data_IF_446904649214
#
_entry.id   IF_446904649214
#
_cell.length_a   1.000
_cell.length_b   1.000
_cell.length_c   1.000
_cell.angle_alpha   90.00
_cell.angle_beta   90.00
_cell.angle_gamma   90.00
#
_symmetry.space_group_name_H-M   'P 1'
#
loop_
_entity.id
_entity.type
_entity.pdbx_description
1 polymer ?
#
# COMPACT_ATOMS: atom_id res chain seq x y z
N UNK A 1 4.13 -7.55 9.15
CA UNK A 1 3.56 -6.52 9.18
C UNK A 1 1.75 -6.29 9.73
N UNK A 2 1.72 -4.96 10.32
CA UNK A 2 0.30 -4.56 10.00
C UNK A 2 0.27 -3.75 9.10
N UNK A 3 -1.05 -3.86 8.42
CA UNK A 3 -1.93 -3.15 7.73
C UNK A 3 -2.85 -2.81 8.14
N UNK A 4 -3.84 -1.55 8.39
CA UNK A 4 -4.81 -0.73 8.99
C UNK A 4 -5.29 0.20 7.92
N UNK A 5 -6.40 0.10 8.06
CA UNK A 5 -7.33 1.31 7.92
C UNK A 5 -8.55 1.32 8.79
N UNK A 6 -9.76 2.11 8.59
CA UNK A 6 -10.59 2.67 9.55
C UNK A 6 -11.20 1.29 9.80
N UNK A 7 -11.48 0.92 8.97
CA UNK A 7 -12.74 -1.02 9.13
C UNK A 7 -11.77 -1.87 8.83
N UNK A 8 -10.47 -2.14 8.79
CA UNK A 8 -10.02 -3.27 8.63
C UNK A 8 -8.85 -3.18 8.99
N UNK A 9 -8.21 -4.30 9.49
CA UNK A 9 -6.78 -4.83 10.29
C UNK A 9 -6.57 -6.30 9.17
N UNK A 10 -4.72 -6.23 9.42
CA UNK A 10 -4.39 -7.09 8.05
C UNK A 10 -3.18 -7.32 8.39
N UNK A 11 -2.26 -8.57 8.17
CA UNK A 11 -0.91 -8.61 8.20
C UNK A 11 -0.72 -9.30 7.08
N UNK A 12 1.04 -8.32 6.74
CA UNK A 12 1.55 -8.88 5.74
C UNK A 12 2.82 -9.71 5.78
N UNK A 13 2.95 -10.90 5.52
CA UNK A 13 4.41 -11.32 5.78
C UNK A 13 4.82 -12.03 3.88
N UNK A 14 6.22 -12.01 3.72
CA UNK A 14 6.40 -11.96 2.92
C UNK A 14 6.47 -13.40 1.47
N UNK A 15 5.51 -13.99 2.17
CA UNK A 15 4.59 -14.66 1.12
C UNK A 15 3.28 -14.81 1.67
N UNK A 16 2.67 -14.05 2.35
CA UNK A 16 0.97 -14.63 2.73
C UNK A 16 1.15 -13.17 3.05
N UNK A 17 -0.39 -12.25 2.91
CA UNK A 17 -1.62 -11.77 3.47
C UNK A 17 -2.48 -11.97 3.76
N UNK A 18 -3.02 -11.71 4.98
CA UNK A 18 -4.36 -11.27 5.76
C UNK A 18 -5.07 -10.57 5.70
N UNK A 19 -6.29 -10.43 5.68
CA UNK A 19 -7.32 -8.76 5.50
C UNK A 19 -8.25 -9.65 6.49
N UNK A 20 -8.49 -8.46 7.13
CA UNK A 20 -10.44 -8.68 8.17
C UNK A 20 -10.73 -7.53 8.60
N UNK A 21 -12.05 -7.64 8.01
CA UNK A 21 -13.04 -6.50 8.64
C UNK A 21 -12.97 -6.12 10.40
N UNK A 22 -13.56 -5.27 10.88
CA UNK A 22 -13.69 -4.94 12.10
C UNK A 22 -14.30 -5.61 13.18
N UNK A 23 -15.60 -6.86 12.54
CA UNK A 23 -15.97 -7.41 13.17
C UNK A 23 -15.47 -9.13 13.08
N UNK A 24 -13.88 -8.91 12.72
CA UNK A 24 -13.10 -10.13 12.62
C UNK A 24 -13.31 -11.68 11.94
N UNK A 25 -13.85 -10.99 10.22
CA UNK A 25 -14.46 -11.75 9.70
C UNK A 25 -13.38 -11.49 8.59
N UNK A 26 -12.82 -12.45 8.01
CA UNK A 26 -11.55 -12.46 7.29
C UNK A 26 -12.24 -12.38 5.96
N UNK A 27 -11.79 -11.37 5.16
CA UNK A 27 -12.08 -11.12 3.27
C UNK A 27 -10.85 -11.71 3.23
N UNK A 28 -9.70 -11.06 3.01
CA UNK A 28 -8.63 -11.61 1.55
C UNK A 28 -7.91 -12.78 2.59
N UNK A 29 -7.73 -14.08 1.62
CA UNK A 29 -6.19 -14.58 1.61
C UNK A 29 -5.35 -14.07 0.28
N UNK A 30 -4.51 -14.03 0.47
CA UNK A 30 -2.71 -13.79 -0.58
C UNK A 30 -1.91 -14.39 -0.99
N UNK A 31 -1.57 -14.86 -1.74
CA UNK A 31 0.05 -15.36 -1.80
C UNK A 31 -0.28 -17.07 -1.02
N UNK A 32 0.89 -17.62 -0.75
CA UNK A 32 0.87 -18.75 -0.33
C UNK A 32 -0.06 -18.69 0.90
N UNK A 33 -1.18 -19.69 0.74
CA UNK A 33 -2.13 -20.11 1.03
C UNK A 33 -2.12 -21.19 1.49
N UNK A 34 -2.04 -21.94 2.75
CA UNK A 34 -2.08 -23.15 2.89
C UNK A 34 -3.45 -23.90 3.30
N UNK A 35 -3.53 -24.86 2.38
CA UNK A 35 -5.03 -25.56 1.78
C UNK A 35 -5.18 -26.20 0.72
N UNK A 36 -4.98 -27.33 0.65
CA UNK A 36 -4.49 -28.62 -0.20
C UNK A 36 -5.67 -28.30 -1.00
N UNK A 37 -7.15 -27.83 -0.93
CA UNK A 37 -8.05 -27.92 -1.43
C UNK A 37 -8.78 -27.40 -2.79
N UNK A 38 -8.02 -26.41 -2.42
CA UNK A 38 -8.17 -25.66 -3.60
C UNK A 38 -6.71 -24.60 -4.25
N UNK A 39 -6.21 -25.50 -4.70
CA UNK A 39 -4.42 -25.00 -5.24
C UNK A 39 -4.62 -24.21 -6.24
N UNK A 40 -5.53 -24.13 -7.21
CA UNK A 40 -5.59 -23.11 -8.10
C UNK A 40 -6.08 -21.43 -7.70
N UNK A 41 -6.51 -21.61 -6.64
CA UNK A 41 -7.46 -19.76 -6.28
C UNK A 41 -6.65 -18.80 -6.09
N UNK A 42 -4.77 -19.26 -5.79
CA UNK A 42 -4.14 -17.75 -5.74
C UNK A 42 -3.94 -17.61 -7.33
N UNK A 43 -3.88 -16.53 -7.30
CA UNK A 43 -2.99 -16.25 -9.34
C UNK A 43 -2.10 -15.81 -8.62
N UNK A 44 -0.91 -15.28 -7.55
CA UNK A 44 0.62 -15.37 -7.56
C UNK A 44 1.30 -15.80 -6.15
N UNK A 45 1.16 -17.42 -6.15
CA UNK A 45 1.18 -17.89 -4.63
C UNK A 45 2.57 -17.73 -4.45
N UNK A 46 3.49 -17.63 -5.81
CA UNK A 46 5.39 -17.85 -5.88
C UNK A 46 6.23 -16.60 -5.45
N UNK A 47 5.05 -15.33 -5.31
CA UNK A 47 5.65 -13.96 -5.02
C UNK A 47 5.90 -13.70 -4.07
N UNK A 48 7.18 -12.99 -3.65
CA UNK A 48 7.10 -11.98 -2.18
C UNK A 48 6.77 -10.55 -2.31
N UNK A 49 5.98 -10.90 -1.17
CA UNK A 49 5.36 -9.10 -1.06
C UNK A 49 6.20 -8.49 -0.56
N UNK A 50 6.06 -7.11 -0.51
CA UNK A 50 7.25 -5.82 -0.23
C UNK A 50 6.45 -5.57 0.23
N UNK A 51 5.17 -4.84 -0.08
CA UNK A 51 4.22 -3.92 0.93
C UNK A 51 2.78 -4.08 0.85
N UNK A 52 2.15 -3.79 1.41
CA UNK A 52 0.51 -3.85 1.42
C UNK A 52 -0.33 -2.43 2.27
N UNK A 53 -1.17 -1.71 1.58
CA UNK A 53 -2.49 -1.06 2.00
C UNK A 53 -3.39 -0.91 1.52
N UNK A 54 -4.60 -0.87 2.58
CA UNK A 54 -5.91 -1.16 2.24
C UNK A 54 -6.58 0.51 2.45
N UNK A 55 -7.67 0.92 1.83
CA UNK A 55 -8.69 1.69 2.36
C UNK A 55 -10.09 1.32 1.27
N UNK A 56 -11.04 1.56 2.20
CA UNK A 56 -12.33 1.26 1.50
C UNK A 56 -12.42 -0.34 0.71
N UNK A 57 -12.77 -0.04 -0.28
CA UNK A 57 -13.02 -1.35 -0.95
C UNK A 57 -11.39 -1.65 -1.49
N UNK A 58 -10.67 -0.98 -1.68
CA UNK A 58 -8.88 -1.59 -2.45
C UNK A 58 -8.28 -1.88 -1.22
N UNK A 59 -7.79 -3.05 -2.07
CA UNK A 59 -6.33 -3.45 -1.34
C UNK A 59 -5.18 -3.22 -2.58
N UNK A 60 -4.10 -2.35 -1.98
CA UNK A 60 -2.54 -2.48 -2.68
C UNK A 60 -1.84 -3.37 -2.23
N UNK A 61 -0.94 -3.90 -3.24
CA UNK A 61 0.11 -4.93 -2.95
C UNK A 61 1.20 -4.96 -3.76
N UNK A 62 2.11 -4.75 -3.32
CA UNK A 62 3.62 -4.66 -4.18
C UNK A 62 4.33 -6.37 -3.66
N UNK A 63 4.96 -6.88 -4.89
CA UNK A 63 5.29 -7.89 -4.92
C UNK A 63 6.69 -8.21 -6.10
N UNK A 64 7.66 -9.40 -5.58
CA UNK A 64 8.41 -9.44 -6.73
C UNK A 64 7.99 -10.87 -6.97
N UNK A 65 8.01 -11.10 -8.34
CA UNK A 65 7.40 -12.76 -9.02
C UNK A 65 8.60 -12.76 -10.09
N UNK A 66 8.80 -14.29 -10.46
CA UNK A 66 9.77 -14.90 -11.05
C UNK A 66 9.90 -13.99 -12.66
N UNK A 67 9.02 -12.99 -12.90
CA UNK A 67 8.80 -12.10 -14.54
C UNK A 67 8.94 -10.64 -13.82
N UNK A 68 9.11 -10.17 -13.00
CA UNK A 68 9.27 -9.21 -12.16
C UNK A 68 8.73 -8.56 -11.00
N UNK A 69 8.54 -7.12 -11.18
CA UNK A 69 7.75 -6.68 -10.05
C UNK A 69 6.32 -5.95 -10.04
N UNK A 70 5.50 -5.89 -9.65
CA UNK A 70 4.34 -6.01 -9.86
C UNK A 70 3.66 -4.78 -8.22
N UNK A 71 2.76 -4.20 -8.83
CA UNK A 71 1.67 -3.48 -7.86
C UNK A 71 0.17 -3.84 -8.77
N UNK A 72 0.09 -4.90 -7.56
CA UNK A 72 -1.52 -5.39 -7.37
C UNK A 72 -2.63 -4.41 -7.07
N UNK A 73 -3.64 -3.93 -7.61
CA UNK A 73 -4.83 -3.75 -7.41
C UNK A 73 -6.12 -4.67 -7.34
N UNK A 74 -6.58 -5.34 -6.15
CA UNK A 74 -7.61 -5.69 -5.74
C UNK A 74 -8.90 -5.34 -4.97
N UNK A 75 -9.93 -6.10 -4.69
CA UNK A 75 -10.70 -6.11 -3.81
C UNK A 75 -10.13 -6.49 -2.50
N UNK A 76 -10.73 -5.63 -1.60
CA UNK A 76 -10.68 -5.98 0.17
C UNK A 76 -11.54 -6.70 0.52
N UNK A 77 -12.68 -7.00 -0.30
CA UNK A 77 -14.11 -7.70 -0.11
C UNK A 77 -14.36 -8.59 -1.30
N UNK A 78 -13.42 -9.34 -1.61
CA UNK A 78 -13.95 -10.54 -2.62
C UNK A 78 -14.88 -11.92 -2.52
N UNK A 79 -15.72 -12.41 -3.03
CA UNK A 79 -16.87 -13.22 -3.17
C UNK A 79 -16.33 -14.12 -2.26
N UNK A 80 -14.88 -14.43 -2.66
CA UNK A 80 -14.54 -15.85 -1.66
C UNK A 80 -13.29 -15.24 -1.01
N UNK A 81 -12.94 -15.01 -0.13
CA UNK A 81 -11.62 -15.16 0.80
C UNK A 81 -10.65 -15.37 0.42
N UNK A 82 -10.53 -16.60 -0.15
CA UNK A 82 -9.37 -17.28 -0.53
C UNK A 82 -9.18 -17.37 -2.68
N UNK A 83 -10.25 -16.33 -2.89
CA UNK A 83 -10.12 -15.92 -4.14
C UNK A 83 -9.27 -14.87 -4.80
N UNK A 84 -8.44 -14.10 -4.64
CA UNK A 84 -8.19 -12.85 -5.08
C UNK A 84 -8.94 -12.23 -6.17
N UNK A 85 -9.84 -10.90 -5.92
CA UNK A 85 -10.32 -10.08 -7.31
C UNK A 85 -9.62 -9.17 -7.75
N UNK A 86 -7.89 -9.65 -8.65
CA UNK A 86 -7.23 -8.00 -8.83
C UNK A 86 -8.30 -7.32 -10.33
N UNK A 87 -8.29 -6.23 -9.54
CA UNK A 87 -8.35 -5.19 -10.47
C UNK A 87 -7.60 -5.18 -11.76
N UNK A 88 -6.37 -5.09 -11.23
CA UNK A 88 -5.35 -4.59 -12.19
C UNK A 88 -3.67 -4.83 -11.77
N UNK A 89 -3.07 -4.80 -12.44
CA UNK A 89 -1.84 -5.17 -12.18
C UNK A 89 -0.46 -3.72 -12.89
N UNK A 90 0.39 -3.35 -12.39
CA UNK A 90 1.46 -2.31 -12.98
C UNK A 90 2.45 -2.99 -12.52
N UNK A 91 3.53 -3.38 -13.89
CA UNK A 91 4.84 -3.74 -13.71
C UNK A 91 5.58 -2.76 -13.25
N UNK A 92 6.38 -2.64 -12.20
CA UNK A 92 7.31 -1.66 -11.34
C UNK A 92 8.78 -2.29 -11.68
N UNK A 93 9.45 -0.88 -11.68
CA UNK A 93 11.37 -1.10 -12.07
C UNK A 93 11.96 -1.94 -10.77
N UNK A 94 11.73 -1.35 -9.56
CA UNK A 94 12.51 -1.61 -8.09
C UNK A 94 12.03 -3.17 -7.87
N UNK A 95 12.57 -3.83 -7.52
CA UNK A 95 12.51 -4.73 -6.62
C UNK A 95 12.10 -4.59 -5.26
N UNK A 96 12.30 -3.21 -4.49
CA UNK A 96 12.48 -3.09 -3.44
C UNK A 96 10.97 -2.07 -3.58
N UNK A 97 10.54 -1.79 -4.59
CA UNK A 97 9.27 -0.84 -4.29
C UNK A 97 8.53 -0.80 -3.23
N UNK A 98 7.53 0.08 -3.00
CA UNK A 98 6.89 0.00 -2.17
C UNK A 98 5.37 1.03 -1.74
N UNK A 99 4.42 0.41 -1.59
CA UNK A 99 3.51 1.34 -1.13
C UNK A 99 3.74 3.05 -0.02
N UNK A 100 3.03 3.74 -0.39
CA UNK A 100 3.24 5.23 0.88
C UNK A 100 2.07 5.78 0.50
N UNK A 101 1.45 5.40 -0.03
CA UNK A 101 -0.43 6.07 -0.52
C UNK A 101 -1.19 5.09 -0.91
N UNK A 102 -2.79 4.98 -0.57
CA UNK A 102 -3.53 4.21 -1.17
C UNK A 102 -4.90 5.30 -0.66
N UNK A 103 -5.83 5.62 -1.87
CA UNK A 103 -7.15 6.05 -2.03
C UNK A 103 -8.04 5.06 -2.50
N UNK A 104 -8.94 5.56 -2.58
CA UNK A 104 -10.54 4.88 -2.72
C UNK A 104 -10.56 4.54 -3.89
N UNK A 105 -9.85 4.73 -5.34
CA UNK A 105 -9.10 4.41 -6.31
C UNK A 105 -7.73 4.55 -7.16
N UNK A 106 -6.78 4.09 -6.39
CA UNK A 106 -5.42 3.96 -6.74
C UNK A 106 -4.55 4.08 -5.30
N UNK A 107 -3.34 3.69 -5.80
CA UNK A 107 -2.23 4.16 -4.80
C UNK A 107 -0.60 4.51 -5.15
N UNK A 108 -0.30 5.13 -4.45
CA UNK A 108 1.07 5.88 -4.90
C UNK A 108 2.15 5.00 -3.83
N UNK A 109 3.30 4.47 -4.74
CA UNK A 109 4.56 3.79 -4.55
C UNK A 109 5.74 4.61 -4.90
N UNK A 110 6.88 3.93 -4.00
CA UNK A 110 8.07 4.85 -4.25
C UNK A 110 8.73 3.23 -5.52
N UNK A 111 8.86 3.82 -6.43
CA UNK A 111 9.47 3.21 -7.17
C UNK A 111 10.83 3.71 -7.92
N UNK A 112 12.35 3.08 -7.65
CA UNK A 112 13.43 3.48 -7.84
C UNK A 112 13.17 4.62 -6.35
N UNK A 113 13.87 6.15 -6.96
CA UNK A 113 13.72 7.46 -6.75
C UNK A 113 12.23 8.29 -7.11
N UNK A 114 11.78 8.04 -7.27
CA UNK A 114 10.30 8.52 -7.39
C UNK A 114 8.94 7.92 -6.60
N UNK A 115 8.49 8.87 -6.17
CA UNK A 115 7.42 8.76 -6.17
C UNK A 115 5.56 8.44 -7.81
N UNK A 116 5.30 7.21 -7.62
CA UNK A 116 4.60 7.21 -9.24
C UNK A 116 3.17 6.88 -8.26
N UNK A 117 1.85 8.18 -8.66
CA UNK A 117 0.52 7.37 -8.27
C UNK A 117 -0.22 6.61 -9.42
N UNK A 118 -0.72 5.46 -9.17
CA UNK A 118 -1.49 4.88 -10.32
C UNK A 118 -2.98 4.62 -9.80
N UNK A 119 -3.73 5.03 -10.45
CA UNK A 119 -5.35 4.53 -10.77
C UNK A 119 -5.47 3.04 -10.38
N UNK A 120 -6.26 2.61 -9.68
CA UNK A 120 -6.98 0.87 -9.36
C UNK A 120 -7.26 0.43 -10.97
N UNK A 121 -7.33 1.13 -11.90
CA UNK A 121 -7.50 0.89 -13.37
C UNK A 121 -5.79 0.12 -13.69
N UNK A 122 -4.81 0.99 -13.45
CA UNK A 122 -3.15 0.44 -13.55
C UNK A 122 -3.19 1.45 -14.46
N UNK A 123 -3.24 2.95 -14.42
CA UNK A 123 -3.30 4.09 -15.59
C UNK A 123 -1.93 4.84 -14.34
N UNK A 124 -1.12 5.21 -14.42
CA UNK A 124 -0.05 6.45 -13.97
C UNK A 124 -0.87 7.83 -14.26
N UNK A 125 -0.92 8.32 -12.74
CA UNK A 125 -1.53 9.65 -12.83
C UNK A 125 -0.93 10.79 -12.72
N UNK A 126 0.23 10.30 -11.70
CA UNK A 126 1.55 11.20 -11.23
C UNK A 126 2.58 10.90 -11.25
N UNK A 127 3.87 11.44 -11.54
CA UNK A 127 5.36 11.17 -11.18
C UNK A 127 6.05 12.29 -10.64
N UNK A 128 7.11 11.77 -9.53
CA UNK A 128 8.08 12.97 -9.02
C UNK A 128 9.15 12.56 -8.31
N UNK A 129 10.02 13.15 -8.60
CA UNK A 129 11.21 12.53 -8.18
C UNK A 129 11.83 13.00 -6.78
N UNK A 130 11.96 11.63 -5.68
CA UNK A 130 12.05 12.26 -4.57
C UNK A 130 13.27 11.83 -3.80
N UNK A 131 13.68 12.45 -2.64
CA UNK A 131 15.03 12.01 -2.00
C UNK A 131 14.29 11.01 -0.76
N UNK A 132 13.75 10.13 -0.86
CA UNK A 132 13.70 8.95 0.35
C UNK A 132 14.37 7.83 0.62
N UNK A 133 14.68 7.69 1.64
CA UNK A 133 15.92 6.58 2.31
C UNK A 133 15.37 5.14 1.49
N UNK A 134 16.32 4.48 0.96
CA UNK A 134 16.18 3.29 0.46
C UNK A 134 15.75 2.32 1.48
N UNK A 135 14.87 1.64 1.10
CA UNK A 135 13.88 0.31 2.01
C UNK A 135 15.29 -0.92 1.47
N UNK A 136 15.99 -1.56 2.37
CA UNK A 136 16.27 -2.28 2.24
C UNK A 136 16.36 -3.99 1.94
N UNK A 137 16.50 -4.99 1.19
CA UNK A 137 15.39 -5.87 0.62
C UNK A 137 15.07 -6.72 2.03
N UNK A 138 16.07 -7.07 3.08
CA UNK A 138 16.12 -7.62 4.35
C UNK A 138 14.79 -6.70 5.26
N UNK A 139 14.52 -5.51 5.00
CA UNK A 139 13.27 -5.16 5.90
C UNK A 139 12.20 -5.26 5.24
N UNK A 140 11.69 -5.77 3.99
CA UNK A 140 10.97 -6.42 3.17
C UNK A 140 9.59 -7.40 3.94
N UNK A 141 8.53 -7.62 4.32
CA UNK A 141 7.33 -6.79 3.74
C UNK A 141 7.98 -5.48 4.44
N UNK A 142 7.65 -4.10 3.99
CA UNK A 142 7.82 -2.92 4.42
C UNK A 142 6.40 -2.13 4.87
N UNK A 143 6.44 -1.32 6.05
CA UNK A 143 5.22 -0.79 6.74
C UNK A 143 5.90 0.36 6.99
N UNK A 144 4.91 1.36 5.49
CA UNK A 144 4.89 2.72 5.75
C UNK A 144 4.76 3.26 6.81
N UNK A 145 4.66 4.53 7.48
CA UNK A 145 4.16 5.26 8.56
C UNK A 145 3.35 5.95 7.79
N UNK A 146 2.04 5.47 7.69
CA UNK A 146 0.88 6.45 6.95
C UNK A 146 -0.04 7.14 7.79
N UNK A 147 -0.91 8.12 7.12
CA UNK A 147 -2.23 8.67 7.82
C UNK A 147 -2.99 8.67 7.35
N UNK A 148 -4.34 8.37 7.27
CA UNK A 148 -5.54 8.75 6.46
C UNK A 148 -6.11 9.98 7.52
N UNK A 149 -5.87 11.18 7.10
CA UNK A 149 -6.07 12.37 7.25
C UNK A 149 -7.85 12.74 6.51
N UNK A 150 -8.76 13.67 7.09
CA UNK A 150 -10.02 14.15 6.62
C UNK A 150 -10.09 14.31 4.66
N UNK A 151 -8.73 15.11 4.44
CA UNK A 151 -8.78 16.27 3.21
C UNK A 151 -7.04 15.77 2.70
N UNK A 152 -6.37 14.50 3.17
CA UNK A 152 -4.75 14.18 2.74
C UNK A 152 -4.70 12.51 3.03
N UNK A 153 -3.80 11.84 1.89
CA UNK A 153 -3.10 11.14 2.70
C UNK A 153 -1.87 11.63 3.42
N UNK A 154 -1.23 11.50 4.49
CA UNK A 154 0.20 11.86 4.76
C UNK A 154 1.20 10.18 4.86
N UNK A 155 2.87 10.56 4.69
CA UNK A 155 3.60 9.58 4.38
C UNK A 155 4.71 10.14 5.18
N UNK A 156 5.07 9.60 6.20
CA UNK A 156 6.33 9.60 6.98
C UNK A 156 7.59 9.01 6.65
N UNK A 157 8.61 9.77 5.68
CA UNK A 157 10.08 8.57 5.92
C UNK A 157 10.66 8.58 6.72
N UNK A 158 10.55 9.10 7.79
CA UNK A 158 11.12 9.19 9.05
C UNK A 158 12.15 10.48 9.22
N UNK A 159 12.24 11.45 8.06
CA UNK A 159 12.42 12.79 8.06
C UNK A 159 11.52 13.86 7.14
N UNK A 160 10.69 13.35 6.17
CA UNK A 160 10.07 14.30 5.70
C UNK A 160 8.12 13.68 5.71
N UNK A 161 7.41 14.49 6.43
CA UNK A 161 6.10 14.21 5.78
C UNK A 161 5.63 14.76 4.45
N UNK A 162 5.11 13.14 3.92
CA UNK A 162 4.69 14.01 2.22
C UNK A 162 2.76 13.87 2.46
N UNK A 163 2.60 14.97 1.69
CA UNK A 163 0.90 15.08 1.52
C UNK A 163 0.60 14.88 0.38
N UNK A 164 -0.43 13.52 0.01
CA UNK A 164 -1.59 13.34 -1.23
C UNK A 164 -2.58 14.01 -1.24
N UNK A 165 -3.04 14.46 -2.34
CA UNK A 165 -4.57 14.73 -2.20
C UNK A 165 -5.39 12.89 -2.43
N UNK A 166 -6.70 13.13 -1.78
CA UNK A 166 -7.01 11.75 -1.89
C UNK A 166 -7.41 10.98 -2.74
N UNK A 167 -7.46 11.87 -3.81
CA UNK A 167 -8.41 11.51 -5.03
C UNK A 167 -7.38 10.62 -6.27
N UNK A 168 -6.17 11.78 -6.58
CA UNK A 168 -5.33 11.20 -7.20
C UNK A 168 -4.10 10.80 -6.77
N UNK A 169 -3.31 10.69 -5.49
CA UNK A 169 -2.16 10.63 -4.90
C UNK A 169 -1.52 11.90 -5.15
N UNK A 170 -1.43 12.67 -5.91
CA UNK A 170 -0.53 14.02 -6.11
C UNK A 170 0.04 14.55 -5.16
N UNK A 171 1.37 14.39 -5.00
CA UNK A 171 1.99 14.98 -3.98
C UNK A 171 1.90 16.55 -4.42
N UNK A 172 1.04 17.22 -2.78
CA UNK A 172 0.88 18.46 -2.75
C UNK A 172 1.74 19.43 -1.79
N UNK A 173 2.00 18.71 -0.74
CA UNK A 173 3.54 19.26 -0.01
C UNK A 173 4.47 18.37 0.72
N UNK A 174 5.64 18.72 1.07
CA UNK A 174 6.71 17.77 1.55
C UNK A 174 6.92 18.81 2.55
N UNK A 175 6.95 18.48 4.26
CA UNK A 175 7.66 19.61 4.88
C UNK A 175 8.85 18.89 5.36
N UNK A 176 9.99 19.36 5.83
CA UNK A 176 10.93 19.28 6.39
C UNK A 176 11.15 18.60 7.86
N UNK A 177 12.37 18.31 8.26
CA UNK A 177 11.99 17.94 9.44
C UNK A 177 10.60 17.74 10.55
N UNK A 178 9.77 16.99 10.13
CA UNK A 178 8.75 16.39 10.18
C UNK A 178 9.18 15.33 11.23
N UNK A 179 8.65 14.92 12.19
CA UNK A 179 8.53 13.73 13.40
C UNK A 179 7.54 13.00 13.20
N UNK A 180 6.78 12.68 12.21
CA UNK A 180 5.49 11.91 12.50
C UNK A 180 4.73 12.15 11.34
N UNK A 181 3.56 11.37 10.98
CA UNK A 181 2.40 11.70 9.91
C UNK A 181 1.27 12.77 10.63
N UNK A 182 1.11 13.45 11.44
CA UNK A 182 0.33 14.74 11.98
C UNK A 182 -0.44 14.28 12.46
N UNK A 183 -1.70 15.30 12.73
CA UNK A 183 -2.98 15.47 12.97
C UNK A 183 -3.81 16.26 12.87
N UNK A 184 -4.86 15.68 12.65
CA UNK A 184 -5.94 16.92 11.89
C UNK A 184 -6.93 17.27 13.11
N UNK A 185 -6.76 18.45 13.23
CA UNK A 185 -7.33 19.09 14.95
C UNK A 185 -7.92 20.42 13.96
N UNK A 186 -9.63 20.44 14.20
CA UNK A 186 -10.20 21.92 13.83
C UNK A 186 -10.18 22.26 12.53
N UNK A 187 -9.90 21.75 11.70
CA UNK A 187 -9.98 21.94 9.55
C UNK A 187 -8.49 22.17 9.55
N UNK A 188 -7.63 21.55 10.86
CA UNK A 188 -5.65 21.69 10.13
C UNK A 188 -5.20 20.70 10.70
N UNK A 189 -4.16 20.57 9.69
CA UNK A 189 -3.14 19.21 10.08
C UNK A 189 -2.05 20.09 10.50
N UNK A 190 -2.02 19.41 12.27
CA UNK A 190 -0.53 19.84 12.53
C UNK A 190 0.28 18.97 12.45
N UNK A 191 1.40 19.18 12.11
CA UNK A 191 2.42 18.41 12.11
C UNK A 191 3.41 18.78 12.86
N UNK A 192 4.18 17.99 13.65
CA UNK A 192 4.87 17.71 14.90
C UNK A 192 6.41 18.21 14.08
N UNK A 193 7.19 19.12 13.85
CA UNK A 193 8.79 19.55 13.67
C UNK A 193 9.61 19.41 15.06
N UNK A 194 10.74 19.11 14.34
CA UNK A 194 11.97 19.33 15.50
C UNK A 194 12.35 20.65 15.45
#
# INVERSE_FOLDING_TARGET
VAVNSNDRVGTVGAERLELWRSDLVRTVEYGKVEGIQEPHLQPHPGCRLTSALTRSELLAVTEVCGDGTWLRFQEATPEQSREPEIRSSVELDSPTAYLVAVGESGAAVIDDAEIVSYSDEGTELHRLGVTSPAVEEQELPYAPVTADQPHHMTWFDGRHLVLFSPAELEVQHSFDDAVGTGVAAGGRLLVPVV
#
